data_IF_382094565317
#
_entry.id   IF_382094565317
#
_cell.length_a   1.000
_cell.length_b   1.000
_cell.length_c   1.000
_cell.angle_alpha   90.00
_cell.angle_beta   90.00
_cell.angle_gamma   90.00
#
_symmetry.space_group_name_H-M   'P 1'
#
loop_
_entity.id
_entity.type
_entity.pdbx_description
1 polymer ?
#
# COMPACT_ATOMS: atom_id res chain seq x y z
N UNK A 1 -19.51 -14.42 2.91
CA UNK A 1 -20.07 -15.64 3.29
C UNK A 1 -19.67 -16.27 4.37
N UNK A 2 -18.15 -16.28 4.13
CA UNK A 2 -16.93 -17.09 4.86
C UNK A 2 -16.05 -15.82 5.43
N UNK A 3 -15.25 -16.10 6.59
CA UNK A 3 -14.01 -15.52 7.23
C UNK A 3 -12.61 -16.24 6.27
N UNK A 4 -11.71 -15.33 7.33
CA UNK A 4 -10.69 -15.67 6.43
C UNK A 4 -9.51 -17.11 7.31
N UNK A 5 -10.93 -17.50 8.26
CA UNK A 5 -10.74 -18.88 8.90
C UNK A 5 -11.56 -19.94 8.08
N UNK A 6 -12.62 -19.60 7.01
CA UNK A 6 -13.57 -20.58 6.77
C UNK A 6 -14.45 -20.53 7.43
N UNK A 7 -14.77 -19.97 8.34
CA UNK A 7 -16.01 -19.88 9.13
C UNK A 7 -16.92 -19.04 8.16
N UNK A 8 -18.18 -19.90 7.98
CA UNK A 8 -19.70 -19.36 7.79
C UNK A 8 -19.56 -17.65 8.61
N UNK A 9 -20.02 -16.54 8.27
CA UNK A 9 -20.27 -15.50 8.53
C UNK A 9 -22.14 -15.01 8.58
N UNK A 10 -22.82 -16.07 7.97
CA UNK A 10 -23.92 -15.82 7.70
C UNK A 10 -24.84 -17.38 8.48
N UNK A 11 -25.59 -17.41 8.60
CA UNK A 11 -26.76 -18.45 9.00
C UNK A 11 -27.36 -18.95 7.50
N UNK A 12 -27.37 -18.32 6.52
CA UNK A 12 -27.88 -19.52 5.56
C UNK A 12 -26.93 -20.02 4.39
N UNK A 13 -25.64 -19.94 5.15
CA UNK A 13 -24.25 -20.67 4.52
C UNK A 13 -24.28 -22.36 5.46
N UNK A 14 -24.82 -22.33 6.48
CA UNK A 14 -24.88 -23.21 7.01
C UNK A 14 -25.98 -24.82 6.38
N UNK A 15 -26.20 -24.52 5.55
CA UNK A 15 -27.14 -25.70 4.89
C UNK A 15 -26.43 -26.04 4.06
N UNK A 16 -25.81 -24.96 3.19
CA UNK A 16 -24.94 -25.49 2.30
C UNK A 16 -23.35 -26.74 2.69
N UNK A 17 -23.28 -26.01 3.79
CA UNK A 17 -22.19 -26.91 4.57
C UNK A 17 -22.58 -27.81 4.95
N UNK A 18 -23.32 -28.56 5.33
CA UNK A 18 -24.20 -29.28 6.23
C UNK A 18 -24.36 -30.36 4.84
N UNK A 19 -24.66 -30.13 3.57
CA UNK A 19 -24.86 -31.01 2.18
C UNK A 19 -23.30 -31.11 1.43
N UNK A 20 -22.23 -30.30 1.48
CA UNK A 20 -20.96 -30.29 1.37
C UNK A 20 -20.43 -31.73 2.08
N UNK A 21 -20.89 -31.48 3.78
CA UNK A 21 -19.83 -32.43 4.66
C UNK A 21 -20.53 -33.77 4.88
N UNK A 22 -21.90 -33.96 3.83
CA UNK A 22 -22.66 -35.48 3.63
C UNK A 22 -22.19 -36.05 2.39
N UNK A 23 -21.70 -34.92 1.01
CA UNK A 23 -21.34 -35.74 0.26
C UNK A 23 -19.70 -36.30 0.39
N UNK A 24 -18.93 -35.62 1.11
CA UNK A 24 -17.75 -36.29 1.97
C UNK A 24 -17.81 -37.32 2.74
N UNK A 25 -18.93 -37.94 3.59
CA UNK A 25 -19.26 -39.07 4.18
C UNK A 25 -19.58 -40.30 3.73
N UNK A 26 -19.65 -39.63 2.11
CA UNK A 26 -20.03 -40.45 1.41
C UNK A 26 -19.26 -40.79 0.36
N UNK A 27 -17.90 -40.56 0.21
CA UNK A 27 -16.65 -40.88 -0.23
C UNK A 27 -16.52 -40.20 -1.80
N UNK A 28 -17.60 -39.30 -2.31
CA UNK A 28 -17.82 -38.87 -3.37
C UNK A 28 -16.70 -37.80 -3.49
N UNK A 29 -16.09 -38.31 -4.90
CA UNK A 29 -14.61 -37.32 -5.46
C UNK A 29 -15.07 -36.03 -5.45
N UNK A 30 -14.58 -35.02 -4.69
CA UNK A 30 -15.17 -33.61 -5.10
C UNK A 30 -14.70 -33.34 -5.94
N UNK A 31 -15.03 -31.87 -7.31
CA UNK A 31 -14.27 -31.21 -7.93
C UNK A 31 -13.28 -30.08 -7.24
N UNK A 32 -11.79 -30.10 -7.95
CA UNK A 32 -10.49 -29.52 -7.26
C UNK A 32 -11.28 -28.01 -6.80
N UNK A 33 -11.06 -27.35 -5.53
CA UNK A 33 -11.33 -25.85 -5.27
C UNK A 33 -11.07 -24.74 -5.94
N UNK A 34 -10.82 -24.03 -6.59
CA UNK A 34 -10.19 -22.55 -7.61
C UNK A 34 -9.77 -21.49 -6.84
N UNK A 35 -8.73 -21.18 -7.35
CA UNK A 35 -7.55 -20.13 -6.65
C UNK A 35 -7.42 -19.24 -7.34
N UNK A 36 -7.00 -18.08 -6.94
CA UNK A 36 -6.17 -17.24 -7.35
C UNK A 36 -4.95 -16.83 -6.35
N UNK A 37 -3.41 -17.08 -7.35
CA UNK A 37 -2.25 -17.13 -6.26
C UNK A 37 -1.99 -15.79 -6.75
N UNK A 38 -1.69 -14.84 -5.91
CA UNK A 38 -1.19 -13.28 -6.08
C UNK A 38 -0.23 -13.15 -5.11
N UNK A 39 1.40 -13.14 -5.42
CA UNK A 39 1.99 -13.57 -4.82
C UNK A 39 2.64 -14.50 -4.01
N UNK A 40 2.46 -14.76 -2.71
CA UNK A 40 2.35 -15.72 -1.92
C UNK A 40 1.20 -16.19 -0.91
N UNK A 41 0.02 -15.36 -1.39
CA UNK A 41 -1.38 -15.26 -1.77
C UNK A 41 -2.23 -16.32 -2.25
N UNK A 42 -3.03 -17.20 -1.63
CA UNK A 42 -3.92 -17.72 -2.34
C UNK A 42 -5.62 -17.19 -1.57
N UNK A 43 -6.55 -17.03 -2.85
CA UNK A 43 -7.79 -16.25 -2.90
C UNK A 43 -8.47 -18.03 -3.10
N UNK A 44 -9.40 -18.13 -2.91
CA UNK A 44 -10.51 -19.14 -3.07
C UNK A 44 -11.69 -18.21 -3.51
N UNK A 45 -11.87 -18.57 -5.47
CA UNK A 45 -12.71 -18.39 -5.79
C UNK A 45 -13.80 -19.17 -5.91
N UNK A 46 -13.65 -20.58 -5.76
CA UNK A 46 -15.21 -21.42 -5.82
C UNK A 46 -14.00 -22.54 -4.73
N UNK A 47 -15.03 -23.31 -4.28
CA UNK A 47 -14.36 -24.06 -2.98
C UNK A 47 -14.69 -24.06 -1.69
N UNK A 48 -15.02 -22.56 -0.98
CA UNK A 48 -14.69 -22.12 0.50
C UNK A 48 -15.70 -23.25 1.11
N UNK A 49 -16.51 -23.54 0.69
CA UNK A 49 -17.03 -24.94 1.37
C UNK A 49 -16.03 -25.83 1.79
N UNK A 50 -15.65 -26.19 1.28
CA UNK A 50 -14.85 -27.28 0.59
C UNK A 50 -13.48 -27.28 1.54
N UNK A 51 -12.92 -26.29 1.36
CA UNK A 51 -12.10 -25.85 1.97
C UNK A 51 -12.20 -25.57 3.82
N UNK A 52 -13.55 -25.43 3.83
CA UNK A 52 -13.99 -25.07 5.52
C UNK A 52 -13.78 -26.42 5.84
N UNK A 53 -14.36 -27.47 5.39
CA UNK A 53 -14.67 -29.01 5.84
C UNK A 53 -13.24 -30.07 5.70
N UNK A 54 -12.39 -29.49 4.88
CA UNK A 54 -11.31 -30.31 5.11
C UNK A 54 -10.43 -29.83 5.82
N UNK A 55 -10.44 -28.40 6.20
CA UNK A 55 -9.40 -28.06 7.33
C UNK A 55 -10.39 -28.13 8.77
N UNK A 56 -11.54 -28.40 9.05
CA UNK A 56 -12.38 -28.95 10.38
C UNK A 56 -11.83 -30.39 10.49
N UNK A 57 -11.57 -31.22 9.40
CA UNK A 57 -11.46 -32.65 9.79
C UNK A 57 -9.43 -32.72 9.62
N UNK A 58 -9.13 -31.86 10.18
CA UNK A 58 -7.29 -31.65 10.02
C UNK A 58 -6.72 -32.06 8.52
N UNK A 59 -7.68 -31.90 7.45
CA UNK A 59 -6.63 -32.17 6.19
C UNK A 59 -5.79 -31.34 5.74
N UNK A 60 -4.56 -32.38 5.51
CA UNK A 60 -3.15 -30.88 5.54
C UNK A 60 -3.32 -30.43 4.10
N UNK A 61 -3.87 -31.35 2.58
CA UNK A 61 -3.74 -30.91 1.47
C UNK A 61 -5.04 -31.26 0.60
N UNK A 62 -5.58 -30.19 -0.49
CA UNK A 62 -6.35 -30.01 -1.10
C UNK A 62 -6.41 -29.83 -2.38
N UNK A 63 -7.26 -30.80 -3.50
CA UNK A 63 -6.92 -30.59 -4.91
C UNK A 63 -7.28 -29.14 -5.40
N UNK A 64 -6.61 -28.58 -5.94
CA UNK A 64 -6.91 -26.90 -6.58
C UNK A 64 -6.57 -27.65 -7.82
N UNK A 65 -7.16 -25.97 -8.95
CA UNK A 65 -7.24 -25.58 -9.86
C UNK A 65 -6.92 -24.36 -9.33
N UNK A 66 -4.94 -23.71 -9.78
CA UNK A 66 -4.39 -22.37 -9.68
C UNK A 66 -4.51 -21.55 -10.74
N UNK A 67 -5.20 -20.42 -10.66
CA UNK A 67 -4.37 -19.19 -11.84
C UNK A 67 -3.67 -18.11 -11.34
N UNK A 68 -2.42 -18.11 -11.83
CA UNK A 68 -1.57 -16.74 -10.88
C UNK A 68 -1.46 -15.52 -11.80
N UNK A 69 -1.37 -14.51 -10.75
CA UNK A 69 -1.61 -13.37 -11.13
C UNK A 69 -0.09 -12.68 -11.18
N UNK A 70 0.49 -12.30 -11.57
CA UNK A 70 1.10 -11.21 -11.27
C UNK A 70 1.43 -9.89 -10.45
N UNK A 71 0.93 -9.78 -9.27
CA UNK A 71 1.28 -8.22 -8.95
C UNK A 71 2.34 -7.06 -8.85
N UNK A 72 2.03 -5.91 -8.95
CA UNK A 72 3.44 -5.37 -9.40
C UNK A 72 3.69 -4.97 -7.69
N UNK A 73 3.10 -5.03 -6.46
CA UNK A 73 3.16 -5.28 -5.13
C UNK A 73 2.83 -6.69 -4.83
N UNK A 74 4.04 -7.05 -3.77
CA UNK A 74 4.06 -8.36 -3.29
C UNK A 74 2.61 -8.05 -2.43
N UNK A 75 1.83 -9.03 -2.00
CA UNK A 75 1.10 -9.72 -1.03
C UNK A 75 1.72 -10.64 -0.07
N UNK A 76 1.53 -10.21 1.04
CA UNK A 76 2.44 -11.01 1.68
C UNK A 76 0.54 -11.67 2.89
N UNK A 77 0.54 -13.30 2.89
CA UNK A 77 -0.51 -13.95 3.99
C UNK A 77 -0.84 -13.39 4.83
N UNK A 78 -0.40 -12.75 5.56
CA UNK A 78 -0.43 -11.66 6.98
C UNK A 78 -1.52 -10.53 6.73
N UNK A 79 -1.23 -10.24 5.53
CA UNK A 79 -2.28 -9.05 4.74
C UNK A 79 -3.72 -8.65 5.40
N UNK A 80 -3.79 -7.95 5.83
CA UNK A 80 -5.31 -7.51 6.26
C UNK A 80 -6.46 -6.93 5.20
N UNK A 81 -7.40 -6.27 5.28
CA UNK A 81 -8.58 -6.04 4.43
C UNK A 81 -8.10 -4.26 4.03
N UNK A 82 -7.46 -3.87 5.40
CA UNK A 82 -6.99 -2.41 5.61
C UNK A 82 -5.94 -2.44 4.73
N UNK A 83 -4.59 -3.35 4.74
CA UNK A 83 -3.61 -3.31 3.92
C UNK A 83 -3.86 -3.49 2.55
N UNK A 84 -4.87 -4.32 2.14
CA UNK A 84 -4.98 -4.41 0.35
C UNK A 84 -5.88 -3.10 -0.06
N UNK A 85 -5.97 -2.12 0.79
CA UNK A 85 -6.47 -0.86 0.11
C UNK A 85 -5.80 0.44 -0.01
N UNK A 86 -4.31 -0.03 0.91
CA UNK A 86 -3.23 0.86 0.88
C UNK A 86 -2.38 0.08 -0.62
N UNK A 87 -2.24 -1.35 -0.35
CA UNK A 87 -1.83 -1.69 -2.06
C UNK A 87 -2.58 -1.55 -3.38
N UNK A 88 -3.45 -1.10 -3.32
CA UNK A 88 -4.14 -0.78 -4.39
C UNK A 88 -3.72 1.04 -4.57
N UNK A 89 -3.70 2.01 -4.00
CA UNK A 89 -3.35 3.05 -3.54
C UNK A 89 -1.96 3.17 -4.24
N UNK A 90 -1.34 2.26 -3.50
CA UNK A 90 0.81 2.34 -4.10
C UNK A 90 0.38 1.66 -5.63
N UNK A 91 -0.24 0.26 -5.82
CA UNK A 91 -0.16 0.08 -7.50
C UNK A 91 -0.40 1.52 -7.87
N UNK A 92 -1.96 2.22 -8.05
CA UNK A 92 -2.03 3.12 -8.66
C UNK A 92 -1.05 4.28 -9.29
N UNK A 93 -0.44 4.54 -7.65
CA UNK A 93 0.81 5.36 -7.77
C UNK A 93 2.05 5.25 -8.84
N UNK A 94 2.34 3.73 -8.49
CA UNK A 94 3.84 3.51 -9.19
C UNK A 94 2.88 3.16 -10.76
N UNK A 95 1.62 3.25 -11.10
CA UNK A 95 1.18 3.42 -12.32
C UNK A 95 1.31 4.46 -12.84
N UNK A 96 0.14 5.37 -12.52
CA UNK A 96 0.94 6.63 -13.08
C UNK A 96 2.55 7.65 -12.85
N UNK A 97 2.94 7.61 -11.50
CA UNK A 97 4.42 7.94 -11.94
C UNK A 97 5.53 6.86 -12.58
N UNK A 98 5.08 6.20 -12.90
CA UNK A 98 6.32 5.13 -12.88
C UNK A 98 7.58 5.32 -12.15
N UNK A 99 7.47 5.86 -10.76
CA UNK A 99 8.66 6.16 -10.08
C UNK A 99 9.90 4.96 -10.04
N UNK A 100 9.67 4.17 -10.40
CA UNK A 100 10.29 2.66 -10.07
C UNK A 100 10.92 2.10 -11.51
N UNK A 101 10.71 3.44 -12.51
CA UNK A 101 11.23 3.54 -13.87
C UNK A 101 11.84 4.18 -13.82
N UNK A 102 11.54 5.54 -14.08
CA UNK A 102 12.21 6.87 -13.60
C UNK A 102 13.09 7.14 -12.37
N UNK A 103 13.17 6.86 -11.01
CA UNK A 103 14.26 6.45 -9.66
C UNK A 103 14.14 5.03 -9.60
N UNK A 104 14.92 4.40 -10.15
CA UNK A 104 14.88 2.86 -9.63
C UNK A 104 15.11 2.41 -8.61
N UNK A 105 16.30 3.18 -7.63
CA UNK A 105 16.48 3.54 -6.25
C UNK A 105 15.50 4.38 -5.15
N UNK A 106 14.20 4.86 -5.87
CA UNK A 106 13.38 5.54 -5.08
C UNK A 106 12.39 4.16 -4.46
N UNK A 107 12.24 4.41 -3.19
CA UNK A 107 11.82 3.08 -1.82
C UNK A 107 10.81 3.75 -1.34
N UNK A 108 9.41 4.18 -2.05
CA UNK A 108 8.05 5.06 -1.54
C UNK A 108 7.19 4.20 -0.84
N UNK A 109 7.17 3.85 0.54
CA UNK A 109 6.39 3.31 0.95
C UNK A 109 5.80 4.21 2.18
N UNK A 110 4.16 4.49 1.92
CA UNK A 110 3.23 4.96 2.54
C UNK A 110 2.10 4.58 3.75
N UNK A 111 1.96 4.59 5.04
CA UNK A 111 1.23 4.05 5.73
C UNK A 111 0.03 4.17 6.18
N UNK A 112 -0.07 5.37 5.81
CA UNK A 112 -1.34 6.59 6.23
C UNK A 112 -2.69 6.41 4.70
N UNK A 113 -3.45 5.92 4.99
CA UNK A 113 -4.73 5.84 4.28
C UNK A 113 -4.84 6.62 3.48
N UNK A 114 -4.96 6.95 2.18
CA UNK A 114 -5.23 7.75 0.73
C UNK A 114 -3.47 8.81 0.39
N UNK A 115 -2.58 8.62 1.49
CA UNK A 115 -1.11 9.37 1.44
C UNK A 115 -1.10 9.28 -0.12
N UNK A 116 -0.70 8.08 -0.78
CA UNK A 116 -0.56 8.10 -2.17
C UNK A 116 -1.12 8.53 -3.45
N UNK A 117 -2.70 9.32 -2.68
CA UNK A 117 -3.04 10.29 -3.75
C UNK A 117 -2.73 11.27 -3.27
N UNK A 118 -2.16 11.89 -1.82
CA UNK A 118 -1.42 13.40 -1.92
C UNK A 118 -0.51 13.35 -2.10
N UNK A 119 0.28 12.26 -2.32
CA UNK A 119 1.95 12.25 -3.15
C UNK A 119 1.28 12.76 -4.58
N UNK A 120 0.20 11.70 -5.52
CA UNK A 120 0.17 12.10 -6.75
C UNK A 120 -0.35 13.60 -6.51
N UNK A 121 -1.03 14.26 -5.96
CA UNK A 121 -1.63 15.26 -5.82
C UNK A 121 -0.44 16.82 -5.66
N UNK A 122 0.67 16.14 -5.02
CA UNK A 122 1.63 17.01 -4.95
C UNK A 122 2.76 17.13 -6.49
N UNK A 123 2.57 15.98 -6.84
CA UNK A 123 3.38 15.81 -7.65
C UNK A 123 2.99 16.39 -9.33
N UNK A 124 1.38 16.78 -8.92
CA UNK A 124 0.93 17.33 -9.74
C UNK A 124 1.11 19.43 -9.71
N UNK A 125 0.79 19.29 -8.59
CA UNK A 125 1.16 20.84 -8.62
C UNK A 125 2.31 21.28 -8.56
N UNK A 126 3.32 20.15 -8.23
CA UNK A 126 5.10 20.87 -8.60
C UNK A 126 4.91 20.76 -10.08
N UNK A 127 4.50 19.64 -11.14
CA UNK A 127 4.60 19.62 -12.42
C UNK A 127 4.03 20.67 -12.73
N UNK A 128 2.73 21.54 -12.02
CA UNK A 128 2.23 22.77 -13.22
C UNK A 128 3.09 23.98 -12.62
N UNK A 129 3.61 24.17 -11.42
CA UNK A 129 4.97 25.29 -11.29
C UNK A 129 5.73 25.41 -12.02
N UNK A 130 6.67 23.89 -12.13
CA UNK A 130 7.85 24.03 -13.07
C UNK A 130 7.00 24.58 -14.46
N UNK A 131 6.24 23.86 -15.38
CA UNK A 131 5.87 24.37 -16.74
C UNK A 131 6.03 25.56 -16.76
N UNK A 132 4.91 26.79 -15.31
CA UNK A 132 4.83 27.94 -15.70
C UNK A 132 6.46 28.58 -15.55
N UNK A 133 7.17 28.05 -14.52
CA UNK A 133 8.90 28.66 -14.10
C UNK A 133 9.66 28.09 -15.85
N UNK A 134 9.25 26.88 -16.54
CA UNK A 134 9.79 26.79 -17.68
C UNK A 134 9.14 27.39 -19.05
N UNK A 135 8.10 28.63 -19.06
CA UNK A 135 6.94 28.51 -20.05
C UNK A 135 6.60 27.57 -20.51
N UNK A 136 6.87 26.05 -20.57
CA UNK A 136 6.55 25.24 -21.52
C UNK A 136 5.69 23.94 -20.82
N UNK A 137 5.69 23.19 -21.30
CA UNK A 137 4.43 21.57 -20.61
C UNK A 137 5.97 20.88 -20.40
N UNK A 138 6.10 20.52 -19.29
CA UNK A 138 6.63 18.96 -18.56
C UNK A 138 6.19 17.94 -18.64
N UNK A 139 6.81 17.16 -19.36
CA UNK A 139 6.65 15.74 -19.23
C UNK A 139 6.19 14.79 -17.83
N UNK A 140 4.93 13.83 -17.85
CA UNK A 140 5.09 13.19 -16.12
C UNK A 140 6.33 12.43 -15.84
N UNK A 141 7.32 12.10 -16.49
CA UNK A 141 8.48 11.92 -15.98
C UNK A 141 9.19 12.50 -15.38
N UNK A 142 9.64 13.35 -16.54
CA UNK A 142 10.35 14.62 -15.49
C UNK A 142 9.77 15.52 -14.27
N UNK A 143 8.72 15.53 -13.96
CA UNK A 143 7.74 16.35 -12.99
C UNK A 143 8.55 14.92 -12.15
N UNK A 144 8.13 13.73 -12.26
CA UNK A 144 7.66 12.69 -11.13
C UNK A 144 9.56 13.13 -10.50
N UNK A 145 10.23 12.56 -11.66
CA UNK A 145 12.17 12.62 -11.50
C UNK A 145 12.36 13.76 -10.47
N UNK A 146 11.94 15.20 -10.94
CA UNK A 146 12.48 16.30 -10.19
C UNK A 146 11.27 16.60 -8.80
N UNK A 147 10.50 16.23 -8.82
CA UNK A 147 9.71 16.05 -7.64
C UNK A 147 10.40 14.99 -6.46
N UNK A 148 10.89 14.25 -7.21
CA UNK A 148 12.00 12.93 -6.32
C UNK A 148 12.98 13.62 -5.68
N UNK A 149 13.94 13.97 -6.53
CA UNK A 149 15.07 15.08 -6.22
C UNK A 149 15.12 15.86 -5.40
N UNK A 150 14.11 16.49 -5.69
CA UNK A 150 14.16 18.76 -5.25
C UNK A 150 13.33 18.48 -3.85
N UNK A 151 12.12 17.77 -3.68
CA UNK A 151 11.06 17.97 -2.43
C UNK A 151 12.01 16.47 -1.57
N UNK A 152 11.03 15.41 -2.11
CA UNK A 152 11.41 13.94 -1.12
C UNK A 152 12.54 13.53 -1.06
N UNK A 153 13.47 13.25 -1.63
CA UNK A 153 14.93 12.77 -1.40
C UNK A 153 15.74 13.79 -0.22
N UNK A 154 15.44 14.95 -0.36
CA UNK A 154 16.37 15.60 0.66
C UNK A 154 15.18 15.14 1.48
N UNK A 155 14.45 15.73 2.25
CA UNK A 155 13.64 14.86 3.17
C UNK A 155 13.57 13.71 3.45
N UNK A 156 13.75 12.85 2.84
CA UNK A 156 13.93 11.49 3.24
C UNK A 156 15.21 10.97 3.68
N UNK A 157 16.67 12.09 3.28
CA UNK A 157 17.95 12.09 3.81
C UNK A 157 18.04 12.78 4.95
N UNK A 158 17.14 13.35 5.81
CA UNK A 158 17.30 14.34 7.07
C UNK A 158 16.82 13.28 7.93
N UNK A 159 15.52 12.13 7.39
CA UNK A 159 15.09 11.27 8.37
C UNK A 159 16.03 10.07 8.32
N UNK A 160 16.88 9.81 7.29
CA UNK A 160 18.15 8.67 7.43
C UNK A 160 18.67 9.35 8.41
N UNK A 161 19.18 10.50 8.26
CA UNK A 161 20.69 11.50 9.32
C UNK A 161 19.86 11.31 11.22
N UNK A 162 18.52 11.04 11.06
CA UNK A 162 18.24 11.18 12.67
C UNK A 162 17.40 10.31 12.65
N UNK A 163 17.27 9.72 13.71
CA UNK A 163 16.98 8.73 14.74
C UNK A 163 15.49 9.15 14.79
N UNK A 164 14.47 9.96 13.91
CA UNK A 164 13.31 10.16 14.63
C UNK A 164 11.79 8.95 13.94
N UNK A 165 12.68 8.35 13.02
CA UNK A 165 11.78 6.70 12.59
C UNK A 165 11.73 5.87 14.46
N UNK A 166 12.69 5.97 14.76
CA UNK A 166 12.88 4.90 16.46
C UNK A 166 11.89 5.65 16.94
N UNK A 167 11.48 7.10 17.34
CA UNK A 167 10.28 7.49 18.24
C UNK A 167 8.79 7.13 17.35
N UNK A 168 8.71 6.55 15.91
CA UNK A 168 7.67 6.84 15.16
C UNK A 168 7.70 5.30 15.10
N UNK A 169 6.89 4.19 15.59
CA UNK A 169 7.40 2.77 15.35
C UNK A 169 6.65 2.75 14.25
N UNK A 170 6.48 1.82 12.92
CA UNK A 170 5.63 1.39 12.25
C UNK A 170 5.28 2.81 10.77
N UNK A 171 6.52 4.03 10.86
CA UNK A 171 6.01 5.17 9.87
C UNK A 171 7.44 4.94 9.06
N UNK A 172 6.99 5.71 8.01
CA UNK A 172 8.08 6.05 7.15
C UNK A 172 8.59 7.31 6.58
N UNK A 173 9.62 7.33 6.08
CA UNK A 173 10.55 8.76 5.39
C UNK A 173 9.16 9.25 4.75
N UNK A 174 8.28 8.80 3.64
CA UNK A 174 7.11 9.09 2.75
C UNK A 174 6.03 9.88 4.07
N UNK A 175 5.75 9.35 4.88
CA UNK A 175 4.62 9.24 6.18
C UNK A 175 5.38 10.79 6.47
N UNK A 176 6.49 10.48 6.81
CA UNK A 176 7.11 12.18 7.26
C UNK A 176 7.59 12.93 6.23
N UNK A 177 7.35 13.03 5.32
CA UNK A 177 7.59 13.87 4.11
C UNK A 177 6.16 13.95 3.73
N UNK A 178 5.24 13.75 3.88
CA UNK A 178 3.33 14.02 3.75
C UNK A 178 3.34 15.31 5.30
N UNK A 179 3.93 14.89 6.32
CA UNK A 179 3.67 15.71 7.64
C UNK A 179 4.51 17.02 7.50
N UNK A 180 5.70 16.84 7.11
CA UNK A 180 6.57 18.32 6.77
C UNK A 180 5.83 19.13 5.51
N UNK A 181 5.10 18.21 4.61
CA UNK A 181 4.52 19.21 3.69
C UNK A 181 3.29 20.08 3.88
N UNK A 182 2.83 19.75 4.91
CA UNK A 182 1.44 20.00 6.30
C UNK A 182 2.23 21.30 6.73
N UNK A 183 2.47 20.72 7.66
CA UNK A 183 3.45 21.42 8.33
C UNK A 183 4.34 22.87 7.68
N UNK A 184 5.14 22.56 6.65
CA UNK A 184 5.63 23.71 5.50
C UNK A 184 4.20 24.26 4.71
N UNK A 185 3.12 24.17 4.76
CA UNK A 185 2.09 24.67 4.38
C UNK A 185 1.48 26.38 5.18
N UNK A 186 1.30 25.33 6.66
CA UNK A 186 1.00 26.27 8.06
C UNK A 186 2.43 26.88 7.87
N UNK A 187 3.42 26.90 8.28
CA UNK A 187 4.44 27.87 8.37
C UNK A 187 4.43 28.52 7.28
N UNK A 188 4.11 28.84 5.69
CA UNK A 188 4.34 29.46 5.01
C UNK A 188 2.62 30.31 4.84
N UNK A 189 2.08 30.29 5.45
CA UNK A 189 1.03 30.89 6.22
C UNK A 189 1.82 32.87 7.17
N UNK A 190 2.89 31.90 7.71
CA UNK A 190 3.13 33.12 8.27
C UNK A 190 4.12 33.83 7.92
N UNK A 191 4.30 35.27 7.82
CA UNK A 191 4.57 36.47 7.48
C UNK A 191 6.61 36.34 7.49
N UNK A 192 7.03 36.00 6.79
CA UNK A 192 8.41 36.17 6.96
C UNK A 192 9.22 34.70 6.31
N UNK A 193 8.47 33.62 6.21
CA UNK A 193 9.00 32.35 6.13
C UNK A 193 8.10 31.32 4.87
N UNK A 194 8.19 32.19 3.45
CA UNK A 194 7.14 31.89 2.24
C UNK A 194 8.45 31.25 1.48
N UNK A 195 9.67 31.29 1.62
CA UNK A 195 11.29 31.05 1.02
C UNK A 195 11.19 29.18 1.61
N UNK A 196 11.20 28.94 2.94
CA UNK A 196 11.20 27.92 3.39
C UNK A 196 11.15 26.64 2.28
N UNK A 197 11.96 25.36 2.29
CA UNK A 197 12.29 24.15 1.32
C UNK A 197 11.61 23.46 2.33
N UNK A 198 11.44 22.59 1.31
CA UNK A 198 10.82 21.00 2.45
C UNK A 198 11.87 20.60 3.62
N UNK A 199 13.12 20.29 3.28
CA UNK A 199 14.47 20.04 4.02
C UNK A 199 14.32 20.87 5.35
N UNK A 200 14.22 22.56 5.01
CA UNK A 200 14.01 22.92 6.23
C UNK A 200 13.23 23.20 6.84
N UNK A 201 12.00 22.58 6.86
CA UNK A 201 10.58 22.51 7.34
C UNK A 201 10.91 20.87 8.39
N UNK A 202 11.63 19.82 7.46
CA UNK A 202 12.25 19.00 8.07
C UNK A 202 12.71 18.84 9.12
N UNK A 203 13.23 19.66 9.57
CA UNK A 203 15.12 19.75 10.25
C UNK A 203 14.29 20.61 11.96
N UNK A 204 13.50 21.89 11.23
CA UNK A 204 12.51 22.59 12.08
C UNK A 204 11.75 21.51 12.85
N UNK A 205 10.75 20.52 12.01
CA UNK A 205 10.19 19.92 12.71
C UNK A 205 10.51 18.85 13.75
N UNK A 206 11.61 17.95 13.50
CA UNK A 206 12.29 17.29 14.24
C UNK A 206 13.41 17.94 15.68
N UNK A 207 13.47 19.48 15.30
CA UNK A 207 14.05 20.24 16.73
C UNK A 207 12.70 20.37 17.32
N UNK A 208 11.56 20.84 16.81
CA UNK A 208 10.22 20.87 17.60
C UNK A 208 10.08 19.49 18.51
N UNK A 209 9.90 18.16 17.88
CA UNK A 209 8.92 17.23 18.40
C UNK A 209 9.80 15.79 18.37
N UNK A 210 11.10 15.73 18.22
CA UNK A 210 12.20 15.13 18.36
C UNK A 210 12.85 14.81 19.82
N UNK A 211 12.38 15.43 20.33
CA UNK A 211 12.89 15.20 22.13
C UNK A 211 11.67 14.89 22.50
N UNK A 212 11.23 13.43 22.88
CA UNK A 212 10.17 12.84 23.73
C UNK A 212 10.74 11.30 23.90
#
# INVERSE_FOLDING_TARGET
DFDRLFLPTQSHTEDRWRRVNRAWYQDISLPPVQLYKVGEVYFVVDGNHRVSVARNRGQEYIDAEVRECEARVPLTPDARPEDLARLGERVEFLERTQIDRVRPEASIEVTILGGYDRLLEHIAVHRYFMGVEAGREVSEADAVGHWYDTLYRPVEKVVEESSILESLPGRTAADFYLWVMDHLHYLRERPGLGGLRPADAAQDFIERYGEG
#
